data_IF_194914485722
#
_entry.id   IF_194914485722
#
_cell.length_a   1.000
_cell.length_b   1.000
_cell.length_c   1.000
_cell.angle_alpha   90.00
_cell.angle_beta   90.00
_cell.angle_gamma   90.00
#
_symmetry.space_group_name_H-M   'P 1'
#
loop_
_entity.id
_entity.type
_entity.pdbx_description
1 polymer ?
#
# COMPACT_ATOMS: atom_id res chain seq x y z
N UNK A 1 1.57 -25.73 -8.36
CA UNK A 1 0.86 -27.04 -8.72
C UNK A 1 1.14 -27.56 -10.36
N UNK A 2 2.34 -29.12 -10.39
CA UNK A 2 2.45 -29.63 -11.52
C UNK A 2 1.48 -30.72 -11.58
N UNK A 3 0.31 -30.29 -12.85
CA UNK A 3 -0.56 -30.72 -13.15
C UNK A 3 -0.71 -31.55 -14.27
N UNK A 4 -1.91 -32.43 -14.26
CA UNK A 4 -2.07 -33.51 -15.36
C UNK A 4 -1.44 -33.28 -17.06
N UNK A 5 -1.15 -32.06 -17.28
CA UNK A 5 -1.09 -31.73 -18.42
C UNK A 5 0.42 -31.23 -19.15
N UNK A 6 0.99 -30.91 -18.02
CA UNK A 6 2.73 -30.37 -17.96
C UNK A 6 3.74 -31.13 -17.73
N UNK A 7 4.70 -31.20 -18.80
CA UNK A 7 5.81 -32.26 -18.34
C UNK A 7 6.36 -32.53 -17.28
N UNK A 8 6.52 -33.68 -16.33
CA UNK A 8 7.21 -33.68 -14.94
C UNK A 8 8.45 -32.94 -15.21
N UNK A 9 9.42 -33.62 -16.21
CA UNK A 9 10.74 -33.38 -15.99
C UNK A 9 10.66 -31.55 -16.81
N UNK A 10 10.19 -31.08 -17.64
CA UNK A 10 10.47 -30.05 -18.40
C UNK A 10 9.40 -28.78 -17.65
N UNK A 11 8.34 -29.20 -17.32
CA UNK A 11 7.29 -28.73 -16.87
C UNK A 11 6.47 -27.39 -18.11
N UNK A 12 6.47 -27.87 -18.68
CA UNK A 12 5.88 -27.75 -20.13
C UNK A 12 4.35 -28.08 -20.84
N UNK A 13 3.25 -27.28 -21.07
CA UNK A 13 2.21 -27.30 -21.18
C UNK A 13 2.41 -28.41 -22.53
N UNK A 14 2.34 -29.99 -22.50
CA UNK A 14 2.10 -30.32 -23.86
C UNK A 14 1.32 -30.40 -25.22
N UNK A 15 -0.10 -29.71 -24.50
CA UNK A 15 -0.87 -29.83 -25.76
C UNK A 15 -0.94 -28.32 -26.47
N UNK A 16 -0.56 -27.71 -27.29
CA UNK A 16 -0.06 -26.84 -27.86
C UNK A 16 -1.39 -25.61 -28.29
N UNK A 17 -2.33 -26.39 -28.25
CA UNK A 17 -3.68 -25.37 -28.14
C UNK A 17 -3.96 -24.80 -27.01
N UNK A 18 -3.68 -25.26 -25.97
CA UNK A 18 -3.83 -25.00 -24.30
C UNK A 18 -2.39 -24.21 -24.01
N UNK A 19 -1.87 -24.20 -24.52
CA UNK A 19 -0.11 -23.12 -24.14
C UNK A 19 -0.18 -22.22 -25.22
N UNK A 20 -1.12 -22.18 -26.51
CA UNK A 20 -1.50 -21.15 -27.41
C UNK A 20 -2.49 -20.01 -26.36
N UNK A 21 -3.81 -20.66 -26.03
CA UNK A 21 -3.97 -20.08 -24.97
C UNK A 21 -3.88 -19.45 -23.47
N UNK A 22 -3.14 -20.38 -23.32
CA UNK A 22 -2.52 -19.41 -22.12
C UNK A 22 -1.84 -17.99 -22.59
N UNK A 23 -1.12 -18.52 -23.15
CA UNK A 23 0.10 -17.18 -23.59
C UNK A 23 -0.73 -16.08 -24.44
N UNK A 24 -1.97 -16.31 -24.90
CA UNK A 24 -2.84 -15.34 -25.33
C UNK A 24 -3.87 -14.93 -24.07
N UNK A 25 -4.17 -15.37 -23.19
CA UNK A 25 -4.64 -14.68 -22.06
C UNK A 25 -3.64 -14.14 -20.76
N UNK A 26 -2.54 -14.51 -21.15
CA UNK A 26 -1.21 -13.86 -20.31
C UNK A 26 -1.29 -12.72 -21.15
N UNK A 27 -1.18 -12.49 -22.15
CA UNK A 27 -0.42 -11.25 -22.94
C UNK A 27 -1.96 -10.24 -22.71
N UNK A 28 -2.98 -10.35 -22.89
CA UNK A 28 -4.13 -9.49 -22.79
C UNK A 28 -4.22 -8.96 -20.90
N UNK A 29 -3.88 -10.32 -20.03
CA UNK A 29 -3.63 -9.75 -18.76
C UNK A 29 -2.64 -8.43 -18.63
N UNK A 30 -1.44 -8.09 -19.18
CA UNK A 30 -0.47 -7.56 -19.32
C UNK A 30 -1.04 -6.76 -20.10
N UNK A 31 -1.46 -6.53 -21.17
CA UNK A 31 -1.92 -5.02 -21.86
C UNK A 31 -3.35 -4.39 -20.76
N UNK A 32 -4.17 -5.42 -20.31
CA UNK A 32 -5.07 -4.77 -19.64
C UNK A 32 -4.61 -3.82 -18.13
N UNK A 33 -3.15 -4.34 -18.02
CA UNK A 33 -2.67 -3.95 -16.51
C UNK A 33 -1.62 -2.98 -16.97
N UNK A 34 -1.46 -2.75 -18.17
CA UNK A 34 -0.64 -1.74 -19.10
C UNK A 34 -1.54 -0.09 -19.11
N UNK A 35 -3.02 -0.94 -19.25
CA UNK A 35 -3.82 -0.21 -19.86
C UNK A 35 -4.66 0.96 -18.52
N UNK A 36 -4.24 -0.24 -17.23
CA UNK A 36 -4.87 0.46 -15.86
C UNK A 36 -4.01 1.69 -15.87
N UNK A 37 -4.99 2.78 -15.48
CA UNK A 37 -3.94 4.19 -14.98
C UNK A 37 -3.00 4.30 -13.48
N UNK A 38 -2.39 4.31 -13.47
CA UNK A 38 -1.26 4.35 -12.28
C UNK A 38 -1.72 5.85 -11.90
N UNK A 39 -3.01 5.49 -10.65
CA UNK A 39 -2.59 6.54 -9.83
C UNK A 39 -1.67 7.05 -9.34
N UNK A 40 -1.07 8.25 -9.05
CA UNK A 40 0.54 8.24 -8.63
C UNK A 40 -0.21 8.38 -6.86
N UNK A 41 -1.21 7.37 -6.34
CA UNK A 41 -1.52 7.88 -4.95
C UNK A 41 -0.74 6.28 -4.35
N UNK A 42 0.47 6.01 -3.90
CA UNK A 42 1.20 5.20 -3.12
C UNK A 42 1.10 3.75 -3.41
N UNK A 43 -0.10 2.97 -3.94
CA UNK A 43 -1.08 1.57 -4.27
C UNK A 43 -0.01 1.15 -4.73
N UNK A 44 1.10 0.11 -4.51
CA UNK A 44 1.38 -0.85 -4.86
C UNK A 44 0.57 -1.71 -6.09
N UNK A 45 0.99 -1.52 -7.56
CA UNK A 45 0.22 -1.35 -8.28
C UNK A 45 -0.40 -3.51 -8.14
N UNK A 46 -1.10 -3.69 -7.61
CA UNK A 46 -1.73 -4.91 -7.74
C UNK A 46 -1.55 -5.80 -9.03
N UNK A 47 0.00 -6.63 -9.30
CA UNK A 47 -0.09 -7.73 -10.68
C UNK A 47 -1.16 -8.52 -10.69
N UNK A 48 -2.17 -8.45 -10.04
CA UNK A 48 -3.55 -10.13 -9.27
C UNK A 48 -4.14 -9.28 -10.03
N UNK A 49 -5.27 -9.56 -11.16
CA UNK A 49 -6.08 -9.56 -11.45
C UNK A 49 -6.76 -10.25 -10.46
N UNK A 50 -8.48 -10.38 -10.60
CA UNK A 50 -9.26 -11.16 -9.75
C UNK A 50 -9.51 -12.31 -10.69
N UNK A 51 -9.93 -13.22 -10.11
CA UNK A 51 -10.06 -14.41 -10.89
C UNK A 51 -11.56 -14.61 -11.80
N UNK A 52 -12.39 -13.64 -11.31
CA UNK A 52 -13.46 -12.96 -11.84
C UNK A 52 -13.30 -12.54 -12.95
N UNK A 53 -12.07 -11.66 -13.15
CA UNK A 53 -12.23 -10.83 -14.54
C UNK A 53 -11.51 -11.84 -15.23
N UNK A 54 -10.53 -12.21 -15.18
CA UNK A 54 -9.57 -13.64 -15.53
C UNK A 54 -10.83 -14.44 -16.46
N UNK A 55 -11.92 -15.04 -15.85
CA UNK A 55 -12.74 -15.63 -16.05
C UNK A 55 -13.73 -15.35 -17.73
N UNK A 56 -13.87 -13.75 -17.23
CA UNK A 56 -14.72 -13.18 -18.18
C UNK A 56 -13.59 -12.79 -20.00
N UNK A 57 -12.64 -12.34 -19.53
CA UNK A 57 -11.42 -12.52 -20.28
C UNK A 57 -11.40 -13.93 -21.41
N UNK A 58 -11.45 -15.14 -20.65
CA UNK A 58 -11.55 -16.67 -20.97
C UNK A 58 -13.14 -16.38 -21.95
N UNK A 59 -13.58 -15.95 -21.28
CA UNK A 59 -15.35 -16.32 -21.86
C UNK A 59 -15.59 -15.60 -23.29
N UNK A 60 -15.09 -14.17 -22.98
CA UNK A 60 -15.21 -13.41 -24.14
C UNK A 60 -14.56 -13.87 -25.32
N UNK A 61 -13.17 -13.87 -25.24
CA UNK A 61 -12.22 -14.17 -26.28
C UNK A 61 -11.90 -15.49 -27.05
N UNK A 62 -11.85 -16.44 -26.34
CA UNK A 62 -11.43 -17.77 -26.34
C UNK A 62 -12.42 -18.55 -26.48
N UNK A 63 -13.92 -18.55 -26.00
CA UNK A 63 -15.10 -19.76 -25.42
C UNK A 63 -16.11 -18.76 -26.97
N UNK A 64 -16.58 -19.75 -28.15
CA UNK A 64 -17.21 -19.64 -29.00
C UNK A 64 -18.72 -18.97 -28.66
N UNK A 65 -19.33 -17.65 -28.67
CA UNK A 65 -20.67 -17.64 -28.45
C UNK A 65 -21.63 -18.35 -29.88
N UNK A 66 -22.74 -19.47 -29.30
CA UNK A 66 -23.61 -18.94 -30.39
C UNK A 66 -24.83 -19.01 -30.14
N UNK A 67 -25.81 -18.22 -30.41
CA UNK A 67 -27.21 -17.61 -29.95
C UNK A 67 -27.06 -17.51 -28.59
N UNK A 68 -26.20 -16.35 -28.24
CA UNK A 68 -25.73 -15.70 -26.78
C UNK A 68 -25.47 -16.88 -25.88
N UNK A 69 -25.27 -18.31 -26.01
CA UNK A 69 -24.81 -18.85 -25.51
C UNK A 69 -23.29 -19.61 -25.70
N UNK A 70 -22.38 -19.77 -24.49
CA UNK A 70 -21.43 -19.72 -24.36
C UNK A 70 -20.69 -21.53 -24.85
N UNK A 71 -20.40 -21.84 -26.48
CA UNK A 71 -20.00 -23.48 -26.29
C UNK A 71 -19.41 -24.50 -26.06
N UNK A 72 -19.73 -25.40 -25.44
CA UNK A 72 -18.86 -26.53 -24.60
C UNK A 72 -19.15 -26.06 -23.32
N UNK A 73 -19.54 -24.98 -22.85
CA UNK A 73 -20.10 -24.33 -21.45
C UNK A 73 -21.12 -24.51 -20.78
N UNK A 74 -21.68 -25.43 -19.92
CA UNK A 74 -22.79 -25.32 -19.22
C UNK A 74 -23.07 -23.35 -19.17
N UNK A 75 -24.88 -23.71 -18.65
CA UNK A 75 -25.10 -22.24 -18.58
C UNK A 75 -24.53 -21.75 -17.64
N UNK A 76 -24.03 -20.87 -17.31
CA UNK A 76 -23.82 -19.83 -16.20
C UNK A 76 -25.20 -19.84 -15.31
N UNK A 77 -25.12 -20.46 -13.96
CA UNK A 77 -26.37 -19.93 -12.95
C UNK A 77 -25.99 -18.60 -12.67
N UNK A 78 -27.17 -17.99 -14.15
CA UNK A 78 -27.49 -16.16 -14.10
C UNK A 78 -28.25 -16.25 -12.61
N UNK A 79 -27.92 -15.77 -11.52
CA UNK A 79 -27.79 -15.49 -10.18
C UNK A 79 -27.11 -16.67 -9.58
N UNK A 80 -26.23 -16.53 -8.58
CA UNK A 80 -25.87 -17.06 -7.67
C UNK A 80 -27.75 -17.14 -7.36
N UNK A 81 -28.21 -17.60 -6.35
CA UNK A 81 -28.98 -17.13 -5.63
C UNK A 81 -28.10 -16.24 -4.69
N UNK A 82 -28.94 -15.49 -4.51
CA UNK A 82 -28.36 -13.83 -3.98
C UNK A 82 -28.21 -14.37 -2.68
N UNK A 83 -26.77 -15.13 -2.10
CA UNK A 83 -26.97 -15.73 -0.89
C UNK A 83 -26.53 -14.61 0.53
N UNK A 84 -27.89 -14.31 0.97
CA UNK A 84 -28.13 -13.46 1.99
C UNK A 84 -27.35 -14.49 3.02
N UNK A 85 -26.47 -15.12 2.60
CA UNK A 85 -24.94 -15.16 3.75
C UNK A 85 -24.60 -14.34 3.46
N UNK A 86 -25.26 -12.81 4.34
CA UNK A 86 -23.96 -11.89 5.49
C UNK A 86 -22.89 -13.02 6.08
N UNK A 87 -21.79 -12.57 5.36
CA UNK A 87 -20.73 -13.43 5.33
C UNK A 87 -20.81 -13.38 7.54
N UNK A 88 -20.80 -14.57 7.69
CA UNK A 88 -21.08 -14.84 9.55
C UNK A 88 -19.46 -13.97 10.12
N UNK A 89 -19.17 -12.88 11.00
CA UNK A 89 -19.00 -12.30 11.19
C UNK A 89 -18.43 -12.50 12.76
N UNK A 90 -17.68 -13.59 13.52
CA UNK A 90 -17.82 -13.85 14.36
C UNK A 90 -18.28 -12.93 15.71
N UNK A 91 -18.46 -12.95 16.07
CA UNK A 91 -18.98 -11.71 17.57
C UNK A 91 -17.60 -11.20 18.03
N UNK A 92 -16.39 -12.36 18.46
CA UNK A 92 -15.21 -12.05 19.13
C UNK A 92 -14.35 -11.18 18.38
N UNK A 93 -14.42 -11.64 16.69
CA UNK A 93 -13.49 -10.60 15.85
C UNK A 93 -14.14 -9.16 16.34
N UNK A 94 -15.39 -9.24 16.32
CA UNK A 94 -16.14 -7.84 15.99
C UNK A 94 -15.47 -6.86 17.62
N UNK A 95 -15.90 -7.73 18.51
CA UNK A 95 -15.63 -7.00 19.89
C UNK A 95 -13.98 -6.80 19.70
N UNK A 96 -13.27 -7.49 19.55
CA UNK A 96 -12.12 -7.17 19.22
C UNK A 96 -11.63 -5.98 18.26
N UNK A 97 -11.93 -5.97 17.36
CA UNK A 97 -11.75 -4.85 16.56
C UNK A 97 -12.13 -3.49 17.36
N UNK A 98 -13.39 -3.50 17.83
CA UNK A 98 -13.64 -2.02 18.90
C UNK A 98 -12.73 -1.52 19.93
N UNK A 99 -12.15 -2.46 20.35
CA UNK A 99 -11.34 -2.32 21.26
C UNK A 99 -9.88 -1.93 20.38
N UNK A 100 -9.81 -1.86 19.68
CA UNK A 100 -8.36 -1.64 18.95
C UNK A 100 -9.01 -0.77 18.39
N UNK A 101 -9.69 0.03 17.85
CA UNK A 101 -10.68 1.04 17.42
C UNK A 101 -10.21 2.09 19.01
N UNK A 102 -10.84 1.79 19.50
CA UNK A 102 -10.84 2.59 21.05
C UNK A 102 -9.56 2.73 21.42
N UNK A 103 -8.24 1.63 21.20
CA UNK A 103 -6.97 1.78 21.69
C UNK A 103 -6.33 3.20 20.96
N UNK A 104 -6.70 2.85 19.26
CA UNK A 104 -6.07 3.77 18.06
C UNK A 104 -6.56 5.68 18.41
N UNK A 105 -8.12 5.64 18.99
CA UNK A 105 -8.13 7.17 19.21
C UNK A 105 -7.62 7.56 20.20
N UNK A 106 -7.51 6.61 21.47
CA UNK A 106 -6.63 6.99 23.12
C UNK A 106 -5.45 7.18 22.45
N UNK A 107 -4.90 6.29 21.60
CA UNK A 107 -2.99 6.58 21.30
C UNK A 107 -2.99 8.39 20.21
N UNK A 108 -3.75 8.11 19.32
CA UNK A 108 -3.84 9.54 18.70
C UNK A 108 -4.32 10.72 19.29
N UNK A 109 -5.10 10.42 20.38
CA UNK A 109 -5.20 11.73 21.09
C UNK A 109 -3.81 11.95 22.46
N UNK A 110 -2.99 10.82 22.58
CA UNK A 110 -2.03 11.02 23.45
C UNK A 110 -1.03 11.72 22.63
N UNK A 111 -0.86 11.13 21.39
CA UNK A 111 0.31 11.94 19.99
C UNK A 111 -0.03 12.99 19.41
N UNK A 112 -1.44 13.25 19.24
CA UNK A 112 -1.51 14.98 19.13
C UNK A 112 -1.43 15.48 20.72
N UNK A 113 -1.75 15.03 22.25
CA UNK A 113 -0.94 15.80 23.02
C UNK A 113 0.04 16.20 23.56
N UNK A 114 1.36 15.04 22.86
CA UNK A 114 2.90 15.44 22.51
C UNK A 114 3.27 16.47 21.79
N UNK A 115 2.50 16.15 20.61
CA UNK A 115 3.19 16.62 19.54
C UNK A 115 2.76 18.58 19.99
N UNK A 116 1.51 18.75 20.32
CA UNK A 116 1.00 20.12 21.03
C UNK A 116 2.09 20.05 22.28
N UNK A 117 2.65 19.70 23.03
CA UNK A 117 3.96 19.63 24.36
C UNK A 117 5.08 19.98 23.18
N UNK A 118 5.60 19.72 22.08
CA UNK A 118 6.64 20.09 21.69
C UNK A 118 6.52 21.18 20.97
N UNK A 119 5.40 21.52 20.22
CA UNK A 119 5.51 22.90 19.63
C UNK A 119 5.44 24.25 20.77
N UNK A 120 4.85 23.75 21.59
CA UNK A 120 4.60 24.75 23.23
C UNK A 120 6.43 24.73 24.00
N UNK A 121 7.41 24.07 23.19
CA UNK A 121 8.54 24.23 23.85
C UNK A 121 9.28 24.70 22.87
N UNK A 122 9.44 24.73 21.72
CA UNK A 122 10.14 25.08 20.52
C UNK A 122 10.52 26.83 20.48
N UNK A 123 9.10 27.18 21.32
CA UNK A 123 8.98 28.79 20.91
C UNK A 123 10.48 29.56 22.41
N UNK A 124 10.10 28.54 24.07
CA UNK A 124 11.19 29.18 24.62
C UNK A 124 12.70 28.23 24.07
N UNK A 125 12.99 27.36 23.72
CA UNK A 125 14.18 26.84 23.48
C UNK A 125 14.56 27.50 22.66
N UNK A 126 14.22 28.28 21.56
CA UNK A 126 14.65 29.29 20.94
C UNK A 126 15.17 30.48 21.23
N UNK A 127 14.33 31.22 21.84
CA UNK A 127 14.34 32.16 22.61
C UNK A 127 15.70 32.33 23.64
N UNK A 128 15.79 31.00 24.26
CA UNK A 128 16.56 30.54 25.11
C UNK A 128 17.90 30.64 24.15
N UNK A 129 17.98 30.20 23.20
CA UNK A 129 18.97 29.93 22.13
C UNK A 129 19.47 31.25 21.88
N UNK A 130 18.53 32.12 21.66
CA UNK A 130 18.87 33.58 21.04
C UNK A 130 19.35 34.38 22.34
N UNK A 131 19.53 34.50 23.31
CA UNK A 131 19.66 34.46 24.58
C UNK A 131 21.28 34.24 25.02
N UNK A 132 21.63 32.96 24.62
CA UNK A 132 22.96 32.39 24.66
C UNK A 132 23.98 32.51 23.90
N UNK A 133 23.04 33.15 22.47
CA UNK A 133 24.06 33.40 21.55
C UNK A 133 24.77 34.96 21.82
N UNK A 134 23.46 35.87 22.06
CA UNK A 134 23.65 37.23 22.48
C UNK A 134 24.73 37.07 23.64
N UNK A 135 24.85 36.18 25.03
CA UNK A 135 26.01 36.77 25.51
C UNK A 135 27.22 36.07 25.60
N UNK A 136 27.37 35.12 24.39
CA UNK A 136 28.23 34.64 23.46
C UNK A 136 29.05 35.55 23.41
N UNK A 137 28.37 36.72 22.38
CA UNK A 137 28.97 38.03 21.80
C UNK A 137 29.56 38.78 22.35
N UNK A 138 28.93 38.99 23.55
CA UNK A 138 29.20 39.87 24.45
C UNK A 138 30.94 39.45 25.20
N UNK A 139 31.15 38.39 25.56
CA UNK A 139 31.93 37.37 26.24
C UNK A 139 33.15 37.61 25.40
N UNK A 140 32.91 37.34 23.79
CA UNK A 140 33.93 37.53 22.86
C UNK A 140 34.68 38.90 22.73
N UNK A 141 33.96 40.37 22.63
CA UNK A 141 33.78 41.68 22.45
C UNK A 141 34.46 42.16 24.09
N UNK A 142 34.12 41.06 25.22
CA UNK A 142 35.06 42.07 26.00
C UNK A 142 36.49 41.08 26.20
N UNK A 143 36.84 39.75 25.79
CA UNK A 143 38.05 39.33 25.45
C UNK A 143 38.90 39.71 24.46
N UNK A 144 38.30 40.27 23.53
CA UNK A 144 38.55 41.47 22.31
C UNK A 144 39.24 42.50 22.95
N UNK A 145 38.57 43.04 24.00
CA UNK A 145 39.02 44.45 24.79
C UNK A 145 40.12 44.29 25.85
N UNK A 146 39.82 42.78 26.49
CA UNK A 146 41.08 42.60 27.13
C UNK A 146 42.51 42.36 26.09
N UNK A 147 42.40 41.34 24.97
CA UNK A 147 43.65 41.52 24.60
C UNK A 147 44.22 42.75 24.22
N UNK A 148 43.86 43.50 23.68
CA UNK A 148 43.99 45.06 22.72
C UNK A 148 44.90 45.59 24.40
N UNK A 149 44.30 45.98 25.50
CA UNK A 149 44.97 46.40 27.03
C UNK A 149 45.74 45.59 27.45
N UNK A 150 45.61 44.60 27.74
CA UNK A 150 46.86 43.50 27.69
C UNK A 150 47.46 42.42 26.89
N UNK A 151 48.16 42.86 26.02
CA UNK A 151 48.73 41.93 24.83
C UNK A 151 49.84 41.27 25.46
N UNK A 152 50.39 41.17 26.74
CA UNK A 152 51.63 40.60 27.31
C UNK A 152 50.94 39.38 28.44
N UNK A 153 49.84 39.18 28.08
CA UNK A 153 49.08 38.10 29.28
C UNK A 153 48.34 37.14 28.33
N UNK A 154 48.05 37.32 27.18
CA UNK A 154 47.43 36.16 26.68
C UNK A 154 47.78 35.98 24.99
#
# INVERSE_FOLDING_TARGET
>A
MRGAYTNKKTGEIHNPLIRDFIDLVESQKQEYLASQHLSDDGSSASTNLSRARVNEMVEEKAVPKKKGRLVGLARRASSYPSSSQTPYVDPMIMEELHKKDDQIVALESQNATILAQMAQQDAPIAEHKAEVAKAKRINLDIMEKMKRLFPAEF
#
